data_IF_387616982464
#
_entry.id   IF_387616982464
#
_cell.length_a   1.000
_cell.length_b   1.000
_cell.length_c   1.000
_cell.angle_alpha   90.00
_cell.angle_beta   90.00
_cell.angle_gamma   90.00
#
_symmetry.space_group_name_H-M   'P 1'
#
loop_
_entity.id
_entity.type
_entity.pdbx_description
1 polymer ?
#
# COMPACT_ATOMS: atom_id res chain seq x y z
N UNK A 1 11.70 6.48 -10.87
CA UNK A 1 12.21 7.00 -9.07
C UNK A 1 12.78 5.14 -9.43
N UNK A 2 12.97 3.75 -9.78
CA UNK A 2 13.81 2.79 -10.09
C UNK A 2 14.41 2.33 -10.93
N UNK A 3 14.84 3.82 -11.76
CA UNK A 3 15.90 2.88 -12.65
C UNK A 3 17.22 2.68 -12.07
N UNK A 4 17.73 3.37 -11.14
CA UNK A 4 19.16 3.13 -10.46
C UNK A 4 18.89 1.65 -9.41
N UNK A 5 17.87 1.38 -8.75
CA UNK A 5 17.97 0.20 -7.64
C UNK A 5 18.39 -1.23 -8.76
N UNK A 6 17.37 -0.72 -10.28
CA UNK A 6 17.37 -2.15 -10.94
C UNK A 6 18.32 -2.11 -11.92
N UNK A 7 18.72 -0.85 -12.00
CA UNK A 7 20.65 -0.70 -12.02
C UNK A 7 21.66 -2.00 -11.51
N UNK A 8 21.30 -1.23 -10.42
CA UNK A 8 22.38 -1.85 -9.08
C UNK A 8 21.96 -3.21 -8.96
N UNK A 9 21.02 -3.29 -8.77
CA UNK A 9 20.78 -5.33 -8.33
C UNK A 9 21.11 -5.99 -9.73
N UNK A 10 21.05 -5.60 -11.52
CA UNK A 10 21.58 -5.80 -12.21
C UNK A 10 22.97 -6.05 -12.05
N UNK A 11 23.64 -5.12 -11.47
CA UNK A 11 25.14 -5.17 -11.46
C UNK A 11 25.57 -6.13 -10.27
N UNK A 12 24.91 -5.46 -9.00
CA UNK A 12 25.67 -6.47 -7.89
C UNK A 12 25.05 -7.86 -8.00
N UNK A 13 24.21 -8.25 -8.27
CA UNK A 13 23.99 -9.34 -8.10
C UNK A 13 24.68 -10.36 -9.35
N UNK A 14 25.26 -9.58 -10.41
CA UNK A 14 25.95 -10.70 -11.69
C UNK A 14 27.10 -11.22 -11.07
N UNK A 15 27.28 -12.19 -10.92
CA UNK A 15 28.51 -12.70 -10.72
C UNK A 15 29.87 -12.73 -11.76
N UNK A 16 29.45 -12.49 -13.04
CA UNK A 16 29.96 -12.25 -14.62
C UNK A 16 29.56 -11.70 -15.25
N UNK A 17 30.49 -11.16 -16.15
CA UNK A 17 29.37 -10.71 -17.42
C UNK A 17 28.61 -11.96 -18.06
N UNK A 18 29.09 -12.94 -18.52
CA UNK A 18 28.62 -14.38 -19.13
C UNK A 18 27.01 -14.73 -18.19
N UNK A 19 27.08 -14.62 -17.16
CA UNK A 19 25.85 -15.10 -16.01
C UNK A 19 25.31 -13.63 -15.70
N UNK A 20 24.60 -13.06 -16.58
CA UNK A 20 23.95 -11.70 -16.09
C UNK A 20 22.74 -12.00 -15.32
N UNK A 21 22.58 -11.26 -14.56
CA UNK A 21 20.83 -11.09 -13.73
C UNK A 21 19.97 -10.81 -13.89
N UNK A 22 18.93 -11.09 -14.91
CA UNK A 22 17.71 -10.43 -15.21
C UNK A 22 16.96 -9.77 -14.12
N UNK A 23 16.76 -8.80 -13.83
CA UNK A 23 15.62 -7.71 -13.51
C UNK A 23 15.09 -6.70 -14.44
N UNK A 24 13.48 -7.00 -14.03
CA UNK A 24 12.14 -6.93 -14.72
C UNK A 24 11.25 -6.01 -14.12
N UNK A 25 11.14 -4.71 -14.79
CA UNK A 25 9.70 -4.11 -13.98
C UNK A 25 8.82 -4.38 -14.15
N UNK A 26 7.96 -4.05 -13.10
CA UNK A 26 6.76 -4.25 -13.81
C UNK A 26 5.75 -3.38 -13.62
N UNK A 27 5.42 -2.74 -14.71
CA UNK A 27 4.72 -1.27 -14.58
C UNK A 27 3.41 -1.53 -14.54
N UNK A 28 2.36 -0.60 -14.18
CA UNK A 28 0.82 -0.92 -13.95
C UNK A 28 0.14 0.23 -13.51
N UNK A 29 -0.94 0.15 -14.02
CA UNK A 29 -1.50 1.06 -13.61
C UNK A 29 -2.51 1.02 -12.24
N UNK A 30 -1.78 2.14 -11.47
CA UNK A 30 -1.81 1.95 -9.96
C UNK A 30 -3.40 2.36 -9.23
N UNK A 31 -4.15 2.98 -10.62
CA UNK A 31 -5.92 3.46 -10.11
C UNK A 31 -6.13 2.68 -10.19
N UNK A 32 -5.98 1.13 -10.42
CA UNK A 32 -7.36 0.37 -10.84
C UNK A 32 -7.28 -0.55 -9.69
N UNK A 33 -8.37 -1.18 -9.45
CA UNK A 33 -8.62 -2.42 -7.87
C UNK A 33 -7.80 -3.11 -7.93
N UNK A 34 -6.95 -3.36 -7.02
CA UNK A 34 -5.42 -4.36 -6.70
C UNK A 34 -5.94 -6.06 -7.34
N UNK A 35 -7.08 -6.40 -7.25
CA UNK A 35 -7.71 -7.33 -8.38
C UNK A 35 -7.55 -7.72 -10.00
N UNK A 36 -7.21 -6.63 -9.98
CA UNK A 36 -6.90 -6.55 -11.51
C UNK A 36 -5.11 -6.52 -11.60
N UNK A 37 -5.02 -6.16 -11.00
CA UNK A 37 -3.44 -5.68 -10.75
C UNK A 37 -2.60 -7.27 -10.20
N UNK A 38 -3.78 -8.28 -9.60
CA UNK A 38 -3.25 -9.31 -9.03
C UNK A 38 -2.94 -10.01 -10.07
N UNK A 39 -4.43 -9.87 -10.90
CA UNK A 39 -4.13 -10.95 -12.32
C UNK A 39 -3.00 -10.65 -13.01
N UNK A 40 -2.68 -9.17 -13.27
CA UNK A 40 -1.54 -8.49 -14.27
C UNK A 40 -0.24 -9.08 -13.75
N UNK A 41 0.25 -9.25 -12.62
CA UNK A 41 1.23 -9.70 -12.37
C UNK A 41 1.20 -11.11 -12.10
N UNK A 42 0.55 -11.91 -12.03
CA UNK A 42 0.32 -13.21 -12.26
C UNK A 42 1.01 -13.27 -13.71
N UNK A 43 0.17 -12.87 -14.95
CA UNK A 43 1.09 -12.68 -16.13
C UNK A 43 2.32 -12.68 -16.49
N UNK A 44 2.58 -11.67 -15.54
CA UNK A 44 4.04 -10.81 -16.14
C UNK A 44 4.58 -12.47 -15.24
N UNK A 45 4.48 -12.71 -13.77
CA UNK A 45 5.53 -13.78 -13.21
C UNK A 45 5.89 -14.75 -14.16
N UNK A 46 4.89 -15.36 -15.28
CA UNK A 46 4.99 -16.75 -16.22
C UNK A 46 5.84 -15.62 -17.25
N UNK A 47 5.32 -14.73 -18.05
CA UNK A 47 6.58 -14.43 -18.66
C UNK A 47 8.04 -14.16 -18.59
N UNK A 48 7.99 -13.65 -17.35
CA UNK A 48 9.47 -13.80 -16.65
C UNK A 48 10.31 -15.29 -16.12
N UNK A 49 9.31 -15.87 -16.12
CA UNK A 49 9.70 -17.04 -16.40
C UNK A 49 10.51 -18.12 -17.26
N UNK A 50 9.16 -17.72 -18.26
CA UNK A 50 9.86 -17.89 -19.85
C UNK A 50 11.09 -17.68 -20.39
N UNK A 51 11.04 -16.36 -20.45
CA UNK A 51 12.05 -15.72 -20.69
C UNK A 51 13.47 -16.28 -19.94
N UNK A 52 13.39 -16.26 -18.43
CA UNK A 52 14.80 -16.53 -18.11
C UNK A 52 15.06 -18.17 -18.15
N UNK A 53 14.07 -19.14 -19.05
CA UNK A 53 14.23 -20.13 -19.48
C UNK A 53 15.03 -20.43 -20.64
N UNK A 54 14.94 -19.32 -21.04
CA UNK A 54 15.82 -19.08 -22.25
C UNK A 54 17.40 -18.49 -22.27
N UNK A 55 17.98 -18.52 -20.84
CA UNK A 55 19.09 -17.69 -20.91
C UNK A 55 19.85 -19.05 -20.41
N UNK A 56 21.23 -19.33 -21.34
CA UNK A 56 21.85 -20.56 -21.39
C UNK A 56 22.50 -20.76 -19.44
N UNK A 57 22.87 -20.04 -18.61
CA UNK A 57 23.67 -20.22 -17.25
C UNK A 57 22.56 -20.45 -16.33
N UNK A 58 20.93 -20.11 -16.18
CA UNK A 58 19.99 -20.31 -15.74
C UNK A 58 19.79 -22.09 -15.96
N UNK A 59 19.83 -22.51 -17.48
CA UNK A 59 19.39 -23.34 -17.82
C UNK A 59 20.43 -24.50 -17.41
N UNK A 60 21.36 -24.28 -17.38
CA UNK A 60 22.51 -24.78 -16.91
C UNK A 60 22.79 -25.50 -15.89
N UNK A 61 22.03 -24.39 -14.65
CA UNK A 61 22.33 -24.34 -13.38
C UNK A 61 20.84 -25.44 -13.28
N UNK A 62 19.90 -26.05 -13.58
CA UNK A 62 19.23 -26.50 -13.50
C UNK A 62 17.68 -25.37 -13.22
N UNK A 63 17.36 -24.22 -13.83
CA UNK A 63 16.35 -23.18 -13.58
C UNK A 63 15.09 -24.04 -13.73
N UNK A 64 14.91 -24.95 -15.13
CA UNK A 64 13.69 -25.52 -16.02
C UNK A 64 12.95 -26.28 -14.90
N UNK A 65 13.55 -27.04 -13.96
CA UNK A 65 13.11 -28.22 -12.91
C UNK A 65 12.30 -27.60 -11.81
N UNK A 66 12.56 -26.38 -11.28
CA UNK A 66 11.51 -25.55 -10.35
C UNK A 66 11.98 -23.86 -10.28
N UNK A 67 11.18 -23.31 -11.60
CA UNK A 67 11.16 -22.21 -11.87
C UNK A 67 11.06 -21.14 -10.89
N UNK A 68 11.51 -20.50 -10.26
CA UNK A 68 10.81 -19.22 -9.32
C UNK A 68 11.02 -17.91 -9.72
N UNK A 69 10.44 -16.97 -9.53
CA UNK A 69 11.41 -15.75 -9.28
C UNK A 69 10.88 -14.72 -7.82
N UNK A 70 12.23 -13.86 -8.10
CA UNK A 70 12.18 -13.20 -6.39
C UNK A 70 10.97 -11.69 -6.93
N UNK A 71 10.32 -11.46 -6.06
CA UNK A 71 9.73 -10.18 -6.21
C UNK A 71 10.39 -9.43 -5.10
N UNK A 72 10.10 -8.02 -5.60
CA UNK A 72 10.10 -6.65 -4.72
C UNK A 72 9.13 -5.53 -5.10
N UNK A 73 8.85 -5.07 -4.21
CA UNK A 73 7.27 -4.12 -4.26
C UNK A 73 7.71 -3.69 -3.08
N UNK A 74 7.71 -1.68 -3.45
CA UNK A 74 7.70 -0.96 -2.82
C UNK A 74 6.20 -0.26 -2.77
N UNK A 75 5.93 0.22 -1.54
CA UNK A 75 4.44 1.05 -0.92
C UNK A 75 3.72 -0.23 -1.26
N UNK A 76 2.31 0.30 -1.96
CA UNK A 76 1.26 -0.76 -2.71
C UNK A 76 1.95 -2.16 -3.03
N UNK A 77 3.27 -1.74 -3.43
CA UNK A 77 3.31 -3.40 -4.73
C UNK A 77 3.81 -4.86 -3.69
N UNK A 78 4.05 -4.08 -2.39
CA UNK A 78 3.99 -5.24 -1.13
C UNK A 78 2.54 -5.53 -1.01
N UNK A 79 1.49 -4.75 -1.14
CA UNK A 79 0.09 -5.02 -1.16
C UNK A 79 -0.11 -5.88 -2.39
N UNK A 80 0.14 -5.81 -3.63
CA UNK A 80 -0.37 -6.32 -4.29
C UNK A 80 0.85 -8.05 -4.78
N UNK A 81 1.85 -7.93 -4.41
CA UNK A 81 2.57 -9.03 -4.06
C UNK A 81 1.90 -10.26 -3.07
N UNK A 82 1.62 -9.59 -1.92
CA UNK A 82 0.80 -10.46 -0.72
C UNK A 82 -0.80 -10.69 -1.36
N UNK A 83 -1.36 -9.94 -1.86
CA UNK A 83 -2.68 -10.32 -3.01
C UNK A 83 -2.41 -11.40 -4.20
N UNK A 84 -0.60 -11.31 -4.66
CA UNK A 84 -1.16 -12.56 -5.67
C UNK A 84 -0.97 -14.28 -4.90
N UNK A 85 0.25 -14.05 -4.08
CA UNK A 85 0.45 -15.18 -3.27
C UNK A 85 -0.64 -15.94 -2.34
N UNK A 86 -1.91 -14.63 -2.02
CA UNK A 86 -2.61 -15.26 -1.21
C UNK A 86 -3.75 -16.26 -1.76
N UNK A 87 -3.70 -15.52 -3.54
CA UNK A 87 -4.97 -16.03 -4.88
C UNK A 87 -3.73 -17.26 -5.27
N UNK A 88 -2.96 -17.61 -5.55
CA UNK A 88 -2.20 -18.67 -6.00
C UNK A 88 -1.71 -20.00 -4.41
N UNK A 89 -1.30 -19.41 -3.48
CA UNK A 89 -0.89 -20.28 -2.69
C UNK A 89 0.44 -20.85 -2.91
N UNK A 90 0.23 -22.40 -3.15
CA UNK A 90 1.76 -23.23 -2.47
C UNK A 90 1.82 -23.35 -3.95
N UNK A 91 0.83 -22.52 -5.51
CA UNK A 91 0.74 -22.74 -7.02
C UNK A 91 1.74 -21.33 -7.14
N UNK A 92 1.85 -20.93 -6.17
CA UNK A 92 3.36 -19.17 -6.63
C UNK A 92 4.72 -20.05 -6.89
N UNK A 93 5.08 -19.64 -8.43
CA UNK A 93 6.64 -19.88 -8.56
C UNK A 93 7.22 -18.57 -7.89
N UNK A 94 7.00 -18.12 -6.58
CA UNK A 94 7.77 -17.91 -5.95
C UNK A 94 8.94 -17.74 -5.09
N UNK A 95 10.61 -17.23 -5.09
CA UNK A 95 11.42 -18.25 -4.08
C UNK A 95 11.57 -17.12 -2.90
N UNK A 96 11.93 -16.16 -3.07
CA UNK A 96 11.72 -14.89 -2.53
C UNK A 96 10.85 -13.37 -2.41
N UNK A 97 10.83 -12.69 -1.28
CA UNK A 97 10.11 -11.77 -1.17
C UNK A 97 10.67 -10.63 -0.59
N UNK A 98 10.71 -8.97 -1.26
CA UNK A 98 11.24 -8.29 -0.75
C UNK A 98 10.08 -7.08 -0.49
N UNK A 99 9.84 -6.75 0.25
CA UNK A 99 9.22 -5.12 0.72
C UNK A 99 9.44 -4.07 1.42
N UNK A 100 9.56 -2.98 1.00
CA UNK A 100 9.65 -1.76 0.80
C UNK A 100 8.67 -0.44 1.52
N UNK A 101 8.80 -0.06 2.40
CA UNK A 101 7.69 0.68 3.01
C UNK A 101 5.96 0.35 2.59
N UNK A 102 5.76 -0.85 2.81
CA UNK A 102 3.92 -1.53 2.56
C UNK A 102 3.52 -0.98 3.71
N UNK A 103 2.05 -0.32 3.06
CA UNK A 103 1.09 0.11 4.27
C UNK A 103 0.49 -1.14 4.28
N UNK A 104 0.67 -2.57 4.86
CA UNK A 104 -0.04 -3.58 5.48
C UNK A 104 -1.55 -3.09 5.77
N UNK A 105 -1.50 -2.22 6.95
CA UNK A 105 -2.84 -1.50 7.29
C UNK A 105 -3.33 -0.03 7.17
N UNK A 106 -2.53 0.44 5.48
CA UNK A 106 -2.96 1.08 5.12
C UNK A 106 -2.41 2.68 5.39
N UNK A 107 -2.83 3.81 5.03
CA UNK A 107 -1.83 5.00 5.50
C UNK A 107 -2.98 6.54 5.57
N UNK A 108 -2.84 6.88 6.39
CA UNK A 108 -3.62 8.15 6.92
C UNK A 108 -3.85 9.14 5.32
N UNK A 109 -2.53 9.04 4.87
CA UNK A 109 -2.32 10.12 3.37
C UNK A 109 -3.68 9.90 2.60
N UNK A 110 -3.42 8.10 2.71
CA UNK A 110 -4.65 8.08 1.66
C UNK A 110 -6.36 8.59 2.08
N UNK A 111 -6.23 9.16 2.88
CA UNK A 111 -7.82 9.59 3.46
C UNK A 111 -7.54 11.13 2.97
N UNK A 112 -6.52 11.74 3.21
CA UNK A 112 -6.18 13.35 3.21
C UNK A 112 -6.08 13.37 1.46
N UNK A 113 -5.26 12.82 0.41
CA UNK A 113 -5.40 12.53 -0.87
C UNK A 113 -6.93 12.92 -1.35
N UNK A 114 -7.74 12.04 -0.62
CA UNK A 114 -9.64 11.64 -1.07
C UNK A 114 -9.96 13.24 -0.31
N UNK A 115 -9.95 13.55 0.77
CA UNK A 115 -10.43 14.47 1.53
C UNK A 115 -9.95 16.12 0.78
N UNK A 116 -8.58 16.15 0.23
CA UNK A 116 -8.33 17.51 -0.25
C UNK A 116 -7.35 17.34 -1.22
N UNK A 117 -7.16 16.39 -1.68
CA UNK A 117 -6.61 16.34 -3.06
C UNK A 117 -5.27 16.46 -2.87
N UNK A 118 -4.38 16.91 -1.75
CA UNK A 118 -2.99 16.72 -1.12
C UNK A 118 -2.70 15.85 -0.30
N UNK A 119 -1.39 15.20 -0.82
CA UNK A 119 -0.73 14.43 0.46
C UNK A 119 0.57 13.94 0.06
N UNK A 120 1.29 13.18 1.25
CA UNK A 120 2.68 12.95 0.30
C UNK A 120 2.53 11.96 -0.67
N UNK A 121 1.09 11.56 -0.95
CA UNK A 121 1.27 10.40 -2.63
C UNK A 121 1.24 11.20 -3.12
N UNK A 122 1.76 10.90 -4.27
CA UNK A 122 1.57 11.56 -6.00
C UNK A 122 3.20 12.11 -5.90
N UNK A 123 2.69 13.26 -7.00
CA UNK A 123 3.96 13.71 -7.79
C UNK A 123 3.42 15.65 -7.61
N UNK A 124 2.68 16.10 -7.76
CA UNK A 124 1.60 17.14 -8.34
C UNK A 124 1.15 18.31 -7.03
N UNK A 125 1.48 19.41 -7.12
CA UNK A 125 1.17 20.70 -6.44
C UNK A 125 -0.67 20.68 -6.48
N UNK A 126 -1.38 21.10 -5.19
CA UNK A 126 -3.10 20.78 -4.77
C UNK A 126 -3.85 21.45 -5.98
N UNK A 127 -4.87 20.86 -6.64
CA UNK A 127 -5.46 21.71 -7.21
C UNK A 127 -6.81 20.53 -7.29
N UNK A 128 -8.15 21.25 -7.84
CA UNK A 128 -9.44 20.78 -8.02
C UNK A 128 -9.57 19.34 -8.56
N UNK A 129 -8.63 19.51 -9.69
CA UNK A 129 -8.18 18.25 -10.28
C UNK A 129 -7.68 17.08 -9.89
N UNK A 130 -6.85 17.36 -9.02
CA UNK A 130 -6.53 16.28 -8.39
C UNK A 130 -7.13 15.70 -6.80
N UNK A 131 -8.03 16.12 -6.56
CA UNK A 131 -9.23 15.90 -5.46
C UNK A 131 -10.23 14.78 -6.15
N UNK A 132 -10.86 15.28 -7.72
CA UNK A 132 -11.44 14.42 -8.33
C UNK A 132 -11.00 13.24 -8.66
N UNK A 133 -9.72 13.46 -9.54
CA UNK A 133 -8.96 12.10 -9.57
C UNK A 133 -8.98 11.22 -8.53
N UNK A 134 -8.30 11.57 -7.24
CA UNK A 134 -8.27 11.14 -5.83
C UNK A 134 -9.67 10.09 -5.59
N UNK A 135 -10.91 10.76 -5.75
CA UNK A 135 -12.44 10.31 -5.03
C UNK A 135 -12.66 8.97 -6.23
N UNK A 136 -11.72 9.17 -6.87
CA UNK A 136 -12.45 8.26 -7.93
C UNK A 136 -11.47 7.34 -8.36
N UNK A 137 -10.69 7.41 -7.74
CA UNK A 137 -9.25 6.47 -7.66
C UNK A 137 -9.04 4.58 -7.23
N UNK A 138 -9.76 3.86 -7.56
CA UNK A 138 -10.44 2.75 -6.89
C UNK A 138 -9.18 2.52 -5.74
N UNK A 139 -8.06 2.25 -6.44
CA UNK A 139 -6.69 1.90 -5.07
C UNK A 139 -6.34 2.77 -3.96
N UNK A 140 -6.34 4.07 -3.94
CA UNK A 140 -6.72 4.50 -2.80
C UNK A 140 -7.17 4.37 -2.28
N UNK A 141 -8.68 3.47 -2.06
CA UNK A 141 -9.64 2.81 -1.09
C UNK A 141 -8.94 1.45 -0.20
N UNK A 142 -8.05 1.10 -1.05
CA UNK A 142 -7.59 -0.24 -0.68
C UNK A 142 -6.17 0.19 0.59
N UNK A 143 -5.85 1.41 0.37
CA UNK A 143 -4.63 2.24 1.45
C UNK A 143 -5.42 3.05 2.41
N UNK A 144 -6.73 2.49 2.58
CA UNK A 144 -7.50 3.29 4.10
C UNK A 144 -7.10 2.81 5.27
N UNK A 145 -6.70 3.29 6.22
CA UNK A 145 -5.99 3.18 7.41
C UNK A 145 -7.19 2.09 8.18
N UNK A 146 -6.46 1.13 8.90
CA UNK A 146 -7.50 0.05 9.28
C UNK A 146 -6.13 -0.19 10.90
N UNK A 147 -6.20 0.79 11.06
CA UNK A 147 -5.45 0.64 12.55
C UNK A 147 -5.87 0.69 14.16
N UNK A 148 -5.54 -0.32 14.80
CA UNK A 148 -6.90 -0.17 16.15
C UNK A 148 -6.46 0.94 17.00
N UNK A 149 -7.30 1.79 17.42
CA UNK A 149 -7.19 2.66 18.60
C UNK A 149 -6.97 3.98 17.71
N UNK A 150 -6.43 4.39 16.15
CA UNK A 150 -5.89 5.32 15.86
C UNK A 150 -6.74 6.55 15.33
N UNK A 151 -7.89 6.49 15.72
CA UNK A 151 -8.93 7.71 15.62
C UNK A 151 -9.39 7.69 16.47
N UNK A 152 -9.28 9.46 17.01
CA UNK A 152 -9.52 10.23 17.91
C UNK A 152 -11.27 10.64 17.79
N UNK A 153 -12.21 10.18 18.08
CA UNK A 153 -13.80 10.62 17.79
C UNK A 153 -14.32 11.52 18.78
N UNK A 154 -14.90 12.82 18.03
CA UNK A 154 -15.43 13.75 18.76
C UNK A 154 -16.49 14.33 17.89
N UNK A 155 -18.06 13.59 18.71
CA UNK A 155 -18.06 13.03 19.97
C UNK A 155 -17.54 11.62 19.47
N UNK A 156 -17.77 10.49 20.63
CA UNK A 156 -17.47 8.83 20.65
C UNK A 156 -18.41 8.45 19.57
N UNK A 157 -19.28 8.53 19.48
CA UNK A 157 -20.52 8.06 18.33
C UNK A 157 -20.69 8.23 17.54
N UNK A 158 -19.52 8.28 16.49
CA UNK A 158 -19.14 8.62 15.35
C UNK A 158 -18.44 7.30 14.70
N UNK A 159 -18.92 7.07 13.94
CA UNK A 159 -17.94 5.67 13.29
C UNK A 159 -16.55 5.53 13.53
N UNK A 160 -15.71 4.11 13.92
CA UNK A 160 -14.26 4.12 14.22
C UNK A 160 -13.61 3.51 13.03
N UNK A 161 -14.49 3.63 11.36
CA UNK A 161 -13.42 2.75 10.55
C UNK A 161 -14.14 3.81 9.38
N UNK A 162 -12.88 3.78 8.97
CA UNK A 162 -12.60 4.92 7.48
C UNK A 162 -13.58 3.44 5.89
N UNK A 163 -14.23 2.64 6.21
CA UNK A 163 -14.58 2.10 5.31
C UNK A 163 -16.42 2.44 5.68
N UNK A 164 -16.42 2.61 7.04
CA UNK A 164 -18.25 3.38 7.00
C UNK A 164 -18.28 4.66 6.24
N UNK A 165 -19.28 4.98 5.35
CA UNK A 165 -19.55 6.01 4.35
C UNK A 165 -20.22 6.90 5.75
N UNK A 166 -20.74 6.68 6.58
CA UNK A 166 -21.04 8.22 7.60
C UNK A 166 -20.04 9.03 8.12
N UNK A 167 -18.67 7.70 8.31
CA UNK A 167 -17.52 9.16 8.54
C UNK A 167 -17.13 9.79 7.86
N UNK A 168 -17.28 10.16 6.54
CA UNK A 168 -16.97 10.82 5.16
C UNK A 168 -17.88 12.06 5.36
N UNK A 169 -16.91 13.08 4.82
CA UNK A 169 -17.65 14.33 4.55
C UNK A 169 -18.67 14.47 3.61
N UNK A 170 -19.79 15.25 3.70
CA UNK A 170 -20.64 15.05 2.33
C UNK A 170 -20.13 15.56 1.42
N UNK A 171 -19.24 16.52 1.33
CA UNK A 171 -18.53 17.08 0.18
C UNK A 171 -17.99 16.24 -0.41
N UNK A 172 -17.18 15.17 0.29
CA UNK A 172 -16.63 14.05 -0.67
C UNK A 172 -17.60 13.64 -1.84
N UNK A 173 -18.55 12.93 -1.00
CA UNK A 173 -19.83 12.52 -1.57
C UNK A 173 -20.64 12.98 -3.04
N UNK A 174 -20.82 14.64 -2.62
CA UNK A 174 -20.80 15.31 -3.77
C UNK A 174 -20.26 15.83 -4.57
N UNK A 175 -19.10 15.58 -4.67
CA UNK A 175 -17.81 15.59 -5.77
C UNK A 175 -17.70 14.33 -6.74
N UNK A 176 -18.30 13.42 -6.08
CA UNK A 176 -18.16 11.77 -7.07
C UNK A 176 -19.59 11.83 -7.38
N UNK A 177 -20.71 12.89 -7.01
CA UNK A 177 -22.01 13.37 -7.90
C UNK A 177 -22.09 13.77 -8.57
N UNK A 178 -21.22 15.06 -8.46
CA UNK A 178 -20.53 16.16 -10.17
C UNK A 178 -19.72 15.30 -10.70
N UNK A 179 -19.18 14.62 -10.65
CA UNK A 179 -18.19 14.11 -11.87
C UNK A 179 -19.42 12.76 -12.58
N UNK A 180 -20.15 12.06 -11.95
CA UNK A 180 -21.07 10.86 -12.30
C UNK A 180 -22.20 11.97 -13.25
N UNK A 181 -22.71 13.22 -12.83
CA UNK A 181 -23.65 14.13 -13.65
C UNK A 181 -22.80 14.47 -14.69
N UNK A 182 -21.71 15.01 -14.57
CA UNK A 182 -21.02 15.35 -15.67
C UNK A 182 -20.32 14.03 -16.92
N UNK A 183 -20.28 13.16 -16.74
CA UNK A 183 -19.92 12.19 -17.41
C UNK A 183 -21.40 11.32 -17.73
N UNK A 184 -22.39 11.47 -16.98
CA UNK A 184 -23.91 10.29 -17.33
C UNK A 184 -24.91 11.13 -17.47
N UNK A 185 -24.83 12.48 -17.83
CA UNK A 185 -25.80 13.40 -17.92
C UNK A 185 -27.13 12.75 -18.57
N UNK A 186 -27.09 11.46 -19.06
CA UNK A 186 -28.74 10.67 -19.80
C UNK A 186 -29.25 9.46 -18.84
N UNK A 187 -28.30 9.48 -17.83
CA UNK A 187 -28.75 8.71 -16.30
C UNK A 187 -29.69 9.17 -15.39
N UNK A 188 -31.11 8.56 -15.32
CA UNK A 188 -31.68 8.86 -13.91
C UNK A 188 -31.42 8.45 -12.86
N UNK A 189 -31.57 9.11 -11.49
CA UNK A 189 -31.15 8.68 -10.29
C UNK A 189 -29.81 8.91 -9.97
N UNK A 190 -29.09 9.78 -10.76
CA UNK A 190 -27.47 10.15 -10.54
C UNK A 190 -26.97 10.36 -9.47
N UNK A 191 -27.98 10.99 -8.11
CA UNK A 191 -27.51 10.94 -6.79
C UNK A 191 -27.24 9.73 -5.62
N UNK A 192 -28.47 9.07 -6.24
CA UNK A 192 -28.20 7.37 -5.79
C UNK A 192 -26.84 6.73 -6.37
N UNK A 193 -27.08 6.60 -7.56
CA UNK A 193 -25.81 6.11 -8.15
C UNK A 193 -24.12 6.93 -7.81
N UNK A 194 -24.49 7.90 -7.42
CA UNK A 194 -23.10 8.18 -6.78
C UNK A 194 -22.40 7.77 -5.19
N UNK A 195 -23.42 8.20 -4.67
CA UNK A 195 -23.69 7.45 -3.43
C UNK A 195 -22.91 6.03 -3.41
N UNK A 196 -23.93 4.99 -4.40
CA UNK A 196 -23.47 3.81 -4.42
C UNK A 196 -22.60 3.26 -4.63
N UNK A 197 -21.62 4.69 -5.71
CA UNK A 197 -20.89 4.04 -6.19
C UNK A 197 -19.09 4.53 -5.41
N UNK A 198 -19.42 5.49 -4.43
CA UNK A 198 -18.62 6.14 -3.22
C UNK A 198 -18.43 4.74 -2.13
N UNK A 199 -19.75 3.89 -1.78
CA UNK A 199 -19.68 3.07 -1.31
C UNK A 199 -19.16 1.39 -1.87
N UNK A 200 -19.23 1.08 -2.98
CA UNK A 200 -18.42 0.11 -3.31
C UNK A 200 -16.73 0.52 -3.80
N UNK A 201 -16.44 1.47 -3.35
CA UNK A 201 -15.16 1.78 -3.27
C UNK A 201 -14.80 1.39 -1.78
N UNK A 202 -15.49 2.28 -0.83
CA UNK A 202 -15.02 1.43 0.18
C UNK A 202 -15.28 0.14 0.79
N UNK A 203 -16.67 -0.51 0.12
CA UNK A 203 -16.75 -2.06 0.50
C UNK A 203 -15.41 -2.67 -0.35
N UNK A 204 -15.15 -2.34 -1.61
CA UNK A 204 -13.97 -3.16 -2.26
C UNK A 204 -12.76 -3.25 -1.47
N UNK A 205 -12.57 -1.80 -0.78
CA UNK A 205 -11.11 -1.65 -0.32
C UNK A 205 -11.52 -2.21 0.96
N UNK A 206 -12.09 -2.55 1.29
CA UNK A 206 -12.69 -3.30 3.36
C UNK A 206 -12.41 -4.95 3.02
N UNK A 207 -13.40 -5.27 1.67
CA UNK A 207 -13.16 -6.80 1.27
C UNK A 207 -11.66 -7.01 1.07
N UNK A 208 -10.85 -6.05 0.38
CA UNK A 208 -9.48 -6.40 0.26
C UNK A 208 -8.72 -6.29 1.53
N UNK A 209 -8.80 -5.07 2.03
CA UNK A 209 -8.19 -5.15 3.55
C UNK A 209 -8.35 -6.44 4.32
N UNK A 210 -9.37 -7.09 4.81
CA UNK A 210 -10.16 -7.78 5.54
C UNK A 210 -9.74 -9.58 4.66
N UNK A 211 -9.05 -9.35 3.79
CA UNK A 211 -8.12 -10.77 2.84
C UNK A 211 -6.80 -10.82 3.17
N UNK A 212 -6.40 -9.51 3.13
CA UNK A 212 -4.61 -9.58 3.20
C UNK A 212 -4.38 -9.63 4.56
N UNK A 213 -5.59 -8.87 5.63
CA UNK A 213 -5.62 -9.49 7.14
C UNK A 213 -5.59 -11.12 7.23
N UNK A 214 -5.85 -11.89 6.80
CA UNK A 214 -6.21 -13.53 6.88
C UNK A 214 -5.10 -13.90 6.01
N UNK A 215 -4.34 -13.14 5.19
CA UNK A 215 -3.21 -13.74 4.96
C UNK A 215 -1.94 -14.48 5.79
N UNK A 216 -1.85 -15.26 5.41
CA UNK A 216 -0.62 -16.39 6.43
C UNK A 216 0.58 -16.82 5.66
N UNK A 217 1.57 -17.10 5.84
CA UNK A 217 2.36 -17.82 4.92
C UNK A 217 2.25 -19.14 4.95
N UNK A 218 1.84 -19.50 5.70
CA UNK A 218 1.61 -21.41 5.64
C UNK A 218 1.07 -20.95 4.24
N UNK A 219 -0.18 -20.26 3.83
CA UNK A 219 -0.94 -20.92 2.04
C UNK A 219 -0.30 -20.39 1.58
N UNK A 220 1.23 -20.76 0.96
CA UNK A 220 2.54 -20.69 0.79
C UNK A 220 3.35 -21.44 0.97
N UNK A 221 4.58 -21.74 -0.47
CA UNK A 221 5.71 -22.40 0.00
C UNK A 221 6.77 -21.75 0.83
N UNK A 222 6.34 -20.26 1.24
CA UNK A 222 7.62 -19.46 1.78
C UNK A 222 7.56 -19.43 3.38
N UNK A 223 8.50 -19.02 3.74
CA UNK A 223 9.27 -19.01 5.54
C UNK A 223 9.31 -17.40 5.51
N UNK A 224 8.98 -17.21 6.49
CA UNK A 224 10.13 -15.56 7.45
C UNK A 224 11.44 -15.27 6.77
N UNK A 225 11.87 -16.57 6.92
CA UNK A 225 13.08 -16.51 5.91
C UNK A 225 13.47 -16.12 4.60
N UNK A 226 12.46 -16.27 3.84
CA UNK A 226 11.81 -15.81 2.60
C UNK A 226 11.60 -14.42 2.66
N UNK A 227 11.21 -13.94 3.33
CA UNK A 227 10.83 -12.51 3.26
C UNK A 227 11.34 -11.60 4.08
N UNK A 228 12.19 -10.51 3.39
CA UNK A 228 12.88 -9.30 3.57
C UNK A 228 11.43 -8.10 3.94
N UNK A 229 11.00 -7.94 5.26
CA UNK A 229 10.24 -6.71 5.41
C UNK A 229 11.14 -5.64 5.61
N UNK A 230 11.06 -4.42 4.45
CA UNK A 230 12.16 -2.92 5.18
C UNK A 230 10.80 -1.79 5.60
N UNK A 231 11.14 -1.28 6.76
CA UNK A 231 10.07 -0.23 6.98
C UNK A 231 10.74 0.44 7.53
N UNK A 232 10.24 1.82 7.29
CA UNK A 232 10.72 3.47 7.51
C UNK A 232 10.94 3.78 9.07
N UNK A 233 10.93 4.06 9.48
CA UNK A 233 11.09 5.07 10.86
C UNK A 233 11.72 6.14 11.41
N UNK A 234 11.54 6.82 12.17
CA UNK A 234 12.73 8.24 12.36
C UNK A 234 12.18 9.03 11.65
N UNK A 235 10.97 8.88 11.29
CA UNK A 235 10.51 10.20 10.13
C UNK A 235 9.13 10.86 10.68
N UNK A 236 9.08 12.21 10.70
CA UNK A 236 7.22 12.81 11.27
C UNK A 236 6.36 12.21 10.14
N UNK A 237 5.47 11.43 11.34
CA UNK A 237 4.29 10.38 10.39
C UNK A 237 2.79 11.04 10.90
N UNK A 238 1.68 10.96 10.27
CA UNK A 238 0.55 10.77 10.81
C UNK A 238 0.20 9.23 11.40
N UNK A 239 0.54 9.07 12.61
CA UNK A 239 -0.22 7.99 13.12
C UNK A 239 -1.54 7.84 13.96
N UNK A 240 -2.10 9.19 14.17
CA UNK A 240 -3.48 8.42 14.54
C UNK A 240 -4.25 9.89 13.58
N UNK A 241 -5.43 10.07 13.99
CA UNK A 241 -5.83 11.02 13.00
C UNK A 241 -7.64 11.15 14.12
N UNK A 242 -7.67 12.55 14.37
CA UNK A 242 -8.46 13.20 14.93
C UNK A 242 -10.24 13.20 13.76
N UNK A 243 -11.14 12.95 14.43
CA UNK A 243 -12.60 13.40 13.42
C UNK A 243 -13.54 13.83 14.43
N UNK A 244 -13.88 15.49 14.20
CA UNK A 244 -14.80 16.24 15.24
C UNK A 244 -16.10 16.10 13.92
N UNK A 245 -17.30 16.12 14.70
CA UNK A 245 -18.82 15.87 14.50
C UNK A 245 -19.13 17.49 14.41
N UNK A 246 -19.08 18.14 13.15
CA UNK A 246 -19.36 19.77 12.60
C UNK A 246 -21.03 19.73 12.99
N UNK A 247 -21.61 20.67 12.13
CA UNK A 247 -22.94 20.78 11.65
C UNK A 247 -22.83 20.47 10.19
N UNK A 248 -22.16 20.26 9.52
CA UNK A 248 -21.67 19.23 8.44
C UNK A 248 -21.58 18.51 8.34
N UNK A 249 -21.46 17.62 9.07
CA UNK A 249 -21.17 15.95 9.23
C UNK A 249 -19.66 16.01 9.98
N UNK A 250 -19.14 14.65 10.00
CA UNK A 250 -17.48 14.84 10.45
C UNK A 250 -16.51 15.35 9.63
N UNK A 251 -15.78 15.38 9.93
CA UNK A 251 -14.76 16.38 9.41
C UNK A 251 -12.97 15.79 9.76
N UNK A 252 -12.57 15.35 9.56
CA UNK A 252 -10.63 15.32 9.98
C UNK A 252 -10.26 16.55 9.91
N UNK A 253 -9.40 16.61 11.13
CA UNK A 253 -8.61 17.35 12.22
C UNK A 253 -7.08 17.15 11.08
N UNK A 254 -6.84 17.64 10.27
CA UNK A 254 -5.46 17.54 9.72
C UNK A 254 -4.73 18.48 10.44
N UNK A 255 -5.18 19.35 11.13
CA UNK A 255 -3.98 19.99 11.89
C UNK A 255 -3.96 19.58 12.99
N UNK A 256 -4.65 18.38 13.44
CA UNK A 256 -4.31 18.25 14.72
C UNK A 256 -3.08 17.32 14.71
N UNK A 257 -2.08 17.45 15.87
CA UNK A 257 -0.54 17.15 16.48
C UNK A 257 -0.26 15.73 16.47
N UNK A 258 -1.04 14.58 15.60
CA UNK A 258 -1.02 13.53 15.25
C UNK A 258 0.41 13.04 14.55
N UNK A 259 0.64 13.88 14.07
CA UNK A 259 2.03 14.06 13.00
C UNK A 259 3.03 13.91 14.05
N UNK A 260 3.55 12.57 14.33
CA UNK A 260 4.61 12.31 15.62
C UNK A 260 5.84 11.75 14.84
N UNK A 261 6.85 12.03 15.76
CA UNK A 261 8.54 10.74 15.40
C UNK A 261 8.74 10.79 16.96
N UNK A 262 8.14 9.65 17.78
CA UNK A 262 9.02 9.30 19.05
C UNK A 262 10.13 8.70 18.72
N UNK A 263 10.86 7.48 17.75
CA UNK A 263 11.09 6.88 17.42
C UNK A 263 12.58 7.52 18.64
N UNK A 264 13.06 6.42 19.76
CA UNK A 264 14.08 6.26 20.79
C UNK A 264 14.46 7.95 21.46
N UNK A 265 12.88 8.51 21.41
CA UNK A 265 12.86 9.55 22.29
C UNK A 265 12.54 9.33 24.06
N UNK A 266 12.00 8.63 24.00
CA UNK A 266 12.01 8.27 25.39
C UNK A 266 12.28 6.82 25.54
N UNK A 267 13.13 6.39 26.56
CA UNK A 267 13.82 5.53 26.89
C UNK A 267 13.11 4.60 27.97
N UNK A 268 12.03 5.16 28.98
CA UNK A 268 11.21 5.46 29.92
C UNK A 268 9.98 4.26 29.16
N UNK A 269 9.43 4.62 28.21
CA UNK A 269 9.01 4.11 27.50
C UNK A 269 8.87 3.46 25.90
N UNK A 270 9.34 2.63 25.53
CA UNK A 270 9.74 2.23 24.56
C UNK A 270 8.71 1.81 23.95
N UNK A 271 7.68 1.52 24.18
CA UNK A 271 6.27 1.31 23.40
C UNK A 271 5.72 2.55 22.80
N UNK A 272 5.89 3.71 22.62
CA UNK A 272 5.91 5.25 22.23
C UNK A 272 6.88 5.42 20.88
N UNK A 273 7.69 4.63 20.89
CA UNK A 273 8.61 4.56 19.60
C UNK A 273 8.04 4.17 18.26
N UNK A 274 6.99 3.43 18.28
CA UNK A 274 5.85 3.08 17.51
C UNK A 274 5.06 3.79 16.91
N UNK A 275 4.75 5.19 17.61
CA UNK A 275 4.73 6.51 17.24
C UNK A 275 5.68 7.21 16.54
N UNK A 276 5.95 6.77 14.87
CA UNK A 276 6.90 7.39 14.11
C UNK A 276 6.25 6.61 12.26
N UNK A 277 7.16 6.58 11.62
CA UNK A 277 7.00 5.69 10.48
C UNK A 277 7.92 6.25 9.12
N UNK A 278 7.80 6.17 8.04
CA UNK A 278 8.50 7.06 6.77
C UNK A 278 8.28 8.43 6.35
N UNK A 279 7.36 8.77 7.06
CA UNK A 279 6.76 10.01 6.45
C UNK A 279 5.49 10.28 5.88
N UNK A 280 4.86 8.80 4.85
CA UNK A 280 3.87 8.42 4.37
C UNK A 280 3.26 7.26 5.53
N UNK A 281 4.02 6.32 5.36
CA UNK A 281 3.21 5.22 6.50
C UNK A 281 3.60 5.01 7.91
N UNK A 282 2.67 5.07 8.73
CA UNK A 282 2.90 5.09 10.19
C UNK A 282 3.53 3.39 10.42
N UNK A 283 4.62 3.19 11.15
CA UNK A 283 5.48 2.08 11.85
C UNK A 283 4.35 0.92 12.01
N UNK A 284 2.95 1.08 12.73
CA UNK A 284 2.00 0.47 13.03
C UNK A 284 1.26 -0.47 12.23
N UNK A 285 1.41 0.67 10.51
CA UNK A 285 0.97 -0.06 9.42
C UNK A 285 1.55 -0.45 8.77
N UNK A 286 3.04 -0.13 8.60
CA UNK A 286 3.53 -1.09 7.87
C UNK A 286 4.09 -2.68 8.15
N UNK A 287 3.54 -2.50 9.36
CA UNK A 287 3.75 -4.21 10.22
C UNK A 287 2.67 -5.49 9.34
N UNK A 288 3.22 -6.02 8.41
CA UNK A 288 2.37 -7.27 8.16
C UNK A 288 1.90 -8.35 9.33
N UNK A 289 1.04 -8.60 8.99
CA UNK A 289 0.34 -10.29 10.52
C UNK A 289 0.70 -11.57 10.11
N UNK A 290 2.02 -11.15 9.27
CA UNK A 290 2.23 -12.62 8.87
C UNK A 290 3.90 -12.94 9.43
N UNK A 291 4.45 -11.53 9.53
CA UNK A 291 5.93 -11.74 10.26
C UNK A 291 5.49 -11.62 11.74
N UNK A 292 6.60 -11.55 12.59
CA UNK A 292 7.01 -11.48 13.91
C UNK A 292 7.90 -10.11 13.78
N UNK A 293 7.74 -9.50 14.55
CA UNK A 293 8.55 -7.65 14.82
C UNK A 293 9.89 -8.46 14.82
N UNK A 294 10.89 -9.72 15.18
CA UNK A 294 12.16 -9.86 14.64
C UNK A 294 12.93 -9.62 13.27
N UNK A 295 11.78 -10.44 12.60
CA UNK A 295 11.64 -10.07 10.43
C UNK A 295 11.37 -8.67 10.09
N UNK A 296 11.32 -7.91 10.92
CA UNK A 296 11.21 -6.49 10.24
C UNK A 296 12.17 -5.37 10.58
N UNK A 297 13.14 -5.39 9.11
CA UNK A 297 14.26 -4.40 9.32
C UNK A 297 13.58 -2.79 9.24
N UNK A 298 13.71 -2.53 10.09
CA UNK A 298 13.65 -1.11 10.31
C UNK A 298 14.74 0.32 9.99
N UNK A 299 14.59 0.85 9.16
CA UNK A 299 15.21 1.84 8.40
C UNK A 299 15.51 3.05 8.85
N UNK A 300 15.98 4.19 9.50
CA UNK A 300 15.98 5.27 9.25
C UNK A 300 17.02 6.36 8.55
N UNK A 301 16.21 7.14 8.39
CA UNK A 301 17.30 8.45 7.33
C UNK A 301 18.94 8.41 7.46
N UNK A 302 19.33 8.24 8.54
CA UNK A 302 20.47 7.73 8.83
C UNK A 302 21.32 6.65 8.25
N UNK A 303 20.39 5.94 8.48
CA UNK A 303 21.37 4.23 7.61
C UNK A 303 21.37 4.83 6.06
N UNK A 304 21.05 5.69 5.48
CA UNK A 304 21.30 5.91 4.20
C UNK A 304 22.70 7.23 4.22
N UNK A 305 22.55 7.50 5.40
CA UNK A 305 23.29 9.12 5.94
C UNK A 305 25.00 8.78 5.16
N UNK A 306 25.18 9.17 3.61
CA UNK A 306 25.70 10.18 2.80
C UNK A 306 25.03 11.04 1.95
N UNK A 307 24.29 11.66 2.01
CA UNK A 307 23.84 12.51 1.33
C UNK A 307 23.26 13.76 1.95
#
# INVERSE_FOLDING_TARGET
PYKEIIQELRYNLCANEEQPVPVFPFAYDWRLPLAILEKQLADFVEEVIARTQLMSHYVEAGYRENPRVNLIGHSMGGLLITGYLDRKGKSARVAKVVTLGTPYKGSFEAVIKIATGTANLGADSPNSREREAARLTSSLYHLLPAIKGALELDPPELPDNFFDPALWQLSIVASVLAYVQKQMSFISEQDQKAQELFIRFLQAGEAYRNRIDRFRLTKTNLTAADWLCVVGVDSETRVRMRIAKTQRGPMFDLSSKYRLNLWRKNLENPAEWRLTGDGTVPFEAALPNFLDLENILCVTPEDYGYW
#
